data_IF_887607065923
#
_entry.id   IF_887607065923
#
_cell.length_a   1.000
_cell.length_b   1.000
_cell.length_c   1.000
_cell.angle_alpha   90.00
_cell.angle_beta   90.00
_cell.angle_gamma   90.00
#
_symmetry.space_group_name_H-M   'P 1'
#
loop_
_entity.id
_entity.type
_entity.pdbx_description
1 polymer ?
#
# COMPACT_ATOMS: atom_id res chain seq x y z
N UNK A 1 -21.14 -58.59 -15.97
CA UNK A 1 -20.32 -58.31 -17.12
C UNK A 1 -20.82 -57.21 -18.44
N UNK A 2 -21.83 -57.57 -19.31
CA UNK A 2 -22.07 -56.77 -20.35
C UNK A 2 -22.98 -55.03 -19.78
N UNK A 3 -23.51 -55.20 -18.89
CA UNK A 3 -24.17 -54.36 -17.94
C UNK A 3 -23.20 -53.10 -17.25
N UNK A 4 -21.96 -54.00 -16.77
CA UNK A 4 -21.02 -53.20 -16.37
C UNK A 4 -19.78 -52.05 -17.04
N UNK A 5 -19.67 -53.06 -18.40
CA UNK A 5 -19.30 -52.24 -19.26
C UNK A 5 -20.04 -51.32 -19.87
N UNK A 6 -21.43 -51.62 -20.30
CA UNK A 6 -22.15 -50.32 -20.36
C UNK A 6 -22.82 -49.33 -19.49
N UNK A 7 -22.40 -49.22 -18.17
CA UNK A 7 -22.22 -48.35 -17.18
C UNK A 7 -20.61 -47.37 -16.84
N UNK A 8 -19.60 -48.33 -17.19
CA UNK A 8 -18.13 -47.87 -17.61
C UNK A 8 -18.22 -47.09 -18.63
N UNK A 9 -18.80 -47.03 -19.85
CA UNK A 9 -19.15 -46.49 -21.53
C UNK A 9 -19.93 -45.18 -21.04
N UNK A 10 -21.03 -45.32 -19.98
CA UNK A 10 -22.23 -44.50 -20.09
C UNK A 10 -21.02 -42.74 -19.52
N UNK A 11 -20.37 -43.22 -18.53
CA UNK A 11 -19.58 -42.58 -17.26
C UNK A 11 -18.51 -41.94 -18.03
N UNK A 12 -17.84 -42.55 -19.09
CA UNK A 12 -16.50 -42.05 -19.82
C UNK A 12 -17.27 -40.87 -20.60
N UNK A 13 -18.52 -41.22 -21.39
CA UNK A 13 -18.99 -40.08 -22.50
C UNK A 13 -19.81 -39.07 -21.34
N UNK A 14 -19.97 -39.20 -20.26
CA UNK A 14 -20.45 -37.85 -19.29
C UNK A 14 -18.83 -37.47 -19.11
N UNK A 15 -17.75 -38.10 -18.74
CA UNK A 15 -16.61 -37.44 -18.15
C UNK A 15 -16.01 -36.72 -19.23
N UNK A 16 -16.47 -37.31 -20.35
CA UNK A 16 -16.10 -36.45 -21.97
C UNK A 16 -16.72 -35.29 -22.32
N UNK A 17 -17.94 -35.00 -21.92
CA UNK A 17 -18.67 -33.99 -22.04
C UNK A 17 -18.62 -33.06 -21.46
N UNK A 18 -18.12 -33.37 -19.86
CA UNK A 18 -18.07 -32.33 -19.44
C UNK A 18 -16.44 -31.56 -19.25
N UNK A 19 -15.07 -32.26 -19.72
CA UNK A 19 -14.20 -31.91 -20.55
C UNK A 19 -13.98 -31.03 -21.85
N UNK A 20 -15.47 -31.50 -22.75
CA UNK A 20 -15.50 -30.63 -23.78
C UNK A 20 -16.36 -29.16 -23.29
N UNK A 21 -17.33 -29.53 -21.99
CA UNK A 21 -17.70 -28.05 -21.92
C UNK A 21 -17.02 -27.22 -21.24
N UNK A 22 -15.96 -27.83 -20.30
CA UNK A 22 -14.87 -26.96 -20.30
C UNK A 22 -13.55 -26.36 -20.85
N UNK A 23 -13.50 -27.13 -21.57
CA UNK A 23 -12.52 -26.51 -23.34
C UNK A 23 -12.81 -25.07 -23.92
N UNK A 24 -14.74 -25.41 -24.09
CA UNK A 24 -15.57 -25.16 -24.83
C UNK A 24 -15.08 -23.15 -24.00
N UNK A 25 -15.70 -23.34 -22.80
CA UNK A 25 -15.15 -22.09 -21.72
C UNK A 25 -14.02 -21.93 -21.85
N UNK A 26 -12.80 -22.08 -21.52
CA UNK A 26 -11.46 -21.82 -22.02
C UNK A 26 -11.20 -21.04 -22.94
N UNK A 27 -11.63 -21.62 -24.27
CA UNK A 27 -11.35 -21.15 -25.61
C UNK A 27 -12.42 -20.16 -25.49
N UNK A 28 -13.17 -19.58 -24.56
CA UNK A 28 -14.31 -18.60 -25.12
C UNK A 28 -13.85 -17.29 -24.21
N UNK A 29 -12.99 -17.49 -23.61
CA UNK A 29 -11.94 -16.31 -22.64
C UNK A 29 -10.87 -15.90 -23.77
N UNK A 30 -10.04 -16.76 -24.93
CA UNK A 30 -9.32 -16.29 -25.57
C UNK A 30 -9.70 -14.76 -26.67
N UNK A 31 -11.25 -15.23 -26.36
CA UNK A 31 -11.78 -13.97 -27.17
C UNK A 31 -12.22 -12.40 -26.57
N UNK A 32 -11.48 -12.71 -25.35
CA UNK A 32 -11.76 -11.00 -24.49
C UNK A 32 -10.49 -10.45 -24.09
N UNK A 33 -10.70 -9.44 -24.30
CA UNK A 33 -9.28 -8.35 -24.28
C UNK A 33 -8.87 -8.37 -22.92
N UNK A 34 -7.79 -8.40 -22.40
CA UNK A 34 -6.53 -8.65 -21.33
C UNK A 34 -7.12 -7.87 -20.50
N UNK A 35 -7.68 -7.55 -19.04
CA UNK A 35 -7.76 -6.53 -18.43
C UNK A 35 -6.90 -6.11 -17.63
N UNK A 36 -5.48 -6.40 -18.17
CA UNK A 36 -4.13 -6.21 -17.65
C UNK A 36 -3.36 -4.81 -17.40
N UNK A 37 -2.96 -4.67 -16.34
CA UNK A 37 -2.49 -3.14 -16.55
C UNK A 37 -1.09 -3.09 -16.86
N UNK A 38 -0.40 -2.66 -17.53
CA UNK A 38 0.78 -2.48 -17.97
C UNK A 38 2.03 -1.77 -17.47
N UNK A 39 2.65 -2.20 -15.81
CA UNK A 39 3.13 -1.82 -15.28
C UNK A 39 4.68 -1.76 -15.91
N UNK A 40 5.55 -0.64 -15.94
CA UNK A 40 5.80 0.51 -15.13
C UNK A 40 5.12 1.95 -16.08
N UNK A 41 4.27 1.03 -17.56
CA UNK A 41 4.36 2.57 -18.55
C UNK A 41 2.68 2.83 -17.91
N UNK A 42 1.93 1.86 -17.52
CA UNK A 42 0.36 2.34 -16.95
C UNK A 42 0.38 1.96 -15.45
N UNK A 43 -0.37 2.97 -15.09
CA UNK A 43 -0.50 2.69 -13.11
C UNK A 43 -1.57 3.46 -13.00
N UNK A 44 -2.25 2.58 -11.73
CA UNK A 44 -3.38 2.63 -11.90
C UNK A 44 -3.80 3.88 -10.79
N UNK A 45 -4.85 4.44 -11.06
CA UNK A 45 -5.09 5.70 -9.69
C UNK A 45 -5.27 4.76 -8.24
N UNK A 46 -4.28 5.46 -7.82
CA UNK A 46 -4.77 4.80 -6.57
C UNK A 46 -6.64 5.94 -5.57
N UNK A 47 -6.80 5.14 -5.01
CA UNK A 47 -8.13 6.11 -3.92
C UNK A 47 -7.61 7.15 -3.30
N UNK A 48 -8.51 8.42 -3.46
CA UNK A 48 -8.55 9.17 -2.42
C UNK A 48 -8.01 8.95 -0.96
N UNK A 49 -8.77 7.70 -0.60
CA UNK A 49 -8.04 7.00 0.92
C UNK A 49 -6.98 6.19 0.75
N UNK A 50 -6.21 6.38 -0.07
CA UNK A 50 -5.21 5.03 -0.18
C UNK A 50 -3.80 5.40 0.85
N UNK A 51 -3.64 4.50 1.41
CA UNK A 51 -2.76 4.47 2.85
C UNK A 51 -1.28 4.15 1.85
N UNK A 52 -0.31 5.52 1.36
CA UNK A 52 0.90 4.96 1.00
C UNK A 52 1.73 5.35 2.19
N UNK A 53 2.97 6.00 0.82
CA UNK A 53 3.87 6.54 2.34
C UNK A 53 3.17 7.92 3.57
N UNK A 54 3.83 7.90 4.48
CA UNK A 54 3.35 9.12 5.62
C UNK A 54 4.03 10.18 5.29
N UNK A 55 3.40 11.46 4.68
CA UNK A 55 4.13 12.81 4.97
C UNK A 55 4.14 13.49 6.30
N UNK A 56 5.35 14.35 6.12
CA UNK A 56 5.74 15.07 7.81
C UNK A 56 5.80 16.11 7.69
N UNK A 57 4.46 17.27 8.07
CA UNK A 57 5.83 18.65 8.03
C UNK A 57 6.07 18.90 9.49
N UNK A 58 7.16 19.48 9.86
CA UNK A 58 7.72 19.81 10.70
C UNK A 58 7.12 20.84 11.40
N UNK A 59 6.91 22.13 10.71
CA UNK A 59 6.43 23.42 11.49
C UNK A 59 5.52 23.14 12.22
N UNK A 60 4.01 21.68 11.74
CA UNK A 60 2.56 21.76 12.71
C UNK A 60 3.18 20.48 13.81
N UNK A 61 4.22 20.01 14.36
CA UNK A 61 4.47 19.45 15.17
C UNK A 61 4.81 19.89 16.26
N UNK A 62 3.91 19.44 17.36
CA UNK A 62 4.00 19.97 18.81
C UNK A 62 4.77 19.16 19.82
N UNK A 63 5.26 17.58 19.42
CA UNK A 63 5.72 16.96 20.19
C UNK A 63 4.96 16.19 21.04
N UNK A 64 3.71 16.16 20.76
CA UNK A 64 2.35 15.33 21.47
C UNK A 64 2.84 13.95 21.66
N UNK A 65 3.31 13.09 21.29
CA UNK A 65 3.82 11.64 21.22
C UNK A 65 2.58 11.00 21.08
N UNK A 66 1.62 11.30 20.56
CA UNK A 66 0.28 10.76 20.09
C UNK A 66 0.41 9.87 19.22
N UNK A 67 1.51 9.95 18.32
CA UNK A 67 1.74 8.79 17.08
C UNK A 67 2.23 7.74 17.75
N UNK A 68 3.00 7.94 18.69
CA UNK A 68 4.19 6.66 19.53
C UNK A 68 2.56 6.20 19.84
N UNK A 69 1.79 6.19 21.08
CA UNK A 69 0.91 5.87 21.67
C UNK A 69 -0.30 5.40 21.10
N UNK A 70 -0.33 5.17 19.96
CA UNK A 70 -1.49 5.01 19.24
C UNK A 70 -0.88 4.21 17.77
N UNK A 71 0.63 4.14 17.31
CA UNK A 71 1.12 2.85 16.89
C UNK A 71 0.83 2.16 17.50
N UNK A 72 0.39 0.57 16.65
CA UNK A 72 0.51 -0.75 17.12
C UNK A 72 1.69 -1.46 17.92
N UNK A 73 2.94 -0.72 17.55
CA UNK A 73 3.86 -1.35 18.04
C UNK A 73 5.20 -0.09 18.57
N UNK A 74 4.60 1.40 19.00
CA UNK A 74 4.97 2.46 19.44
C UNK A 74 6.16 2.70 18.32
N UNK A 75 5.79 2.85 17.31
CA UNK A 75 7.35 2.92 15.61
C UNK A 75 7.86 4.43 15.89
N UNK A 76 7.13 5.37 15.63
CA UNK A 76 7.77 6.80 15.50
C UNK A 76 8.37 7.16 16.34
N UNK A 77 9.67 7.36 15.95
CA UNK A 77 10.98 8.11 16.74
C UNK A 77 10.97 9.28 17.06
N UNK A 78 10.26 9.91 18.29
CA UNK A 78 10.03 11.23 18.31
C UNK A 78 11.08 11.64 19.83
N UNK A 79 11.83 12.79 19.28
CA UNK A 79 13.02 13.47 19.93
C UNK A 79 12.93 15.00 20.43
N UNK A 80 12.56 15.47 21.66
CA UNK A 80 12.34 16.58 21.82
C UNK A 80 12.76 17.59 23.30
N UNK A 81 13.02 18.49 22.89
CA UNK A 81 13.55 18.55 24.43
C UNK A 81 12.54 19.77 25.07
N UNK A 82 12.56 20.32 26.27
CA UNK A 82 11.82 21.22 26.82
C UNK A 82 12.52 22.72 27.25
N UNK A 83 11.79 23.28 26.61
CA UNK A 83 12.55 24.84 26.24
C UNK A 83 12.05 25.40 27.91
N UNK A 84 12.72 25.52 28.59
CA UNK A 84 11.88 26.14 29.84
C UNK A 84 11.53 27.63 29.63
N UNK A 85 12.17 28.37 29.30
CA UNK A 85 11.79 29.80 29.08
C UNK A 85 10.25 30.13 28.16
N UNK A 86 10.10 29.28 27.78
CA UNK A 86 8.75 29.33 27.09
C UNK A 86 7.54 28.20 27.42
N UNK A 87 8.23 27.48 28.46
CA UNK A 87 7.60 26.01 28.92
C UNK A 87 7.01 25.12 27.56
N UNK A 88 7.58 25.20 26.45
CA UNK A 88 7.27 24.39 25.03
C UNK A 88 8.51 23.62 24.29
N UNK A 89 7.69 22.23 24.23
CA UNK A 89 8.47 21.56 23.45
C UNK A 89 8.68 21.68 22.44
N UNK A 90 10.21 22.01 22.02
CA UNK A 90 10.83 22.04 20.76
C UNK A 90 11.00 20.71 20.33
N UNK A 91 10.14 20.30 19.63
CA UNK A 91 10.68 18.84 18.79
C UNK A 91 11.99 19.10 18.18
N UNK A 92 12.93 18.04 18.15
CA UNK A 92 14.53 18.14 17.55
C UNK A 92 14.37 16.82 16.33
N UNK A 93 14.04 15.85 16.44
CA UNK A 93 14.20 15.31 15.37
C UNK A 93 12.75 14.06 15.66
N UNK A 94 12.53 13.87 14.09
CA UNK A 94 11.05 12.87 13.57
C UNK A 94 11.80 12.07 13.01
N UNK A 95 11.32 10.55 12.84
CA UNK A 95 11.72 9.54 11.96
C UNK A 95 10.79 8.40 12.14
N UNK A 96 10.46 7.32 11.08
CA UNK A 96 9.69 6.70 10.78
C UNK A 96 10.43 5.53 9.89
N UNK A 97 10.75 4.03 10.61
CA UNK A 97 11.07 3.22 10.14
C UNK A 97 9.93 2.48 9.21
N UNK A 98 9.56 2.70 7.42
CA UNK A 98 8.82 2.05 6.84
C UNK A 98 9.38 -0.10 6.24
N UNK A 99 10.38 -0.19 6.95
CA UNK A 99 10.36 -1.44 6.96
C UNK A 99 9.42 -2.19 7.78
N UNK A 100 8.95 -1.58 9.03
CA UNK A 100 8.25 -1.96 10.10
C UNK A 100 6.59 -1.31 10.21
N UNK A 101 6.65 -0.02 9.52
CA UNK A 101 5.13 0.04 9.65
C UNK A 101 4.45 -0.16 8.86
N UNK A 102 3.13 -0.48 9.49
CA UNK A 102 2.11 -1.50 8.73
C UNK A 102 1.03 -0.66 7.80
N UNK A 103 1.49 0.54 7.70
CA UNK A 103 0.61 1.72 6.88
C UNK A 103 -1.05 1.53 7.48
N UNK A 104 -1.34 1.52 9.24
CA UNK A 104 -2.73 1.19 9.34
C UNK A 104 -3.45 3.04 9.48
N UNK A 105 -2.67 3.93 9.13
CA UNK A 105 -2.97 5.06 9.31
C UNK A 105 -3.30 5.62 10.62
N UNK A 106 -3.23 5.09 12.33
CA UNK A 106 -3.68 5.54 13.21
C UNK A 106 -2.71 6.85 13.79
N UNK A 107 -1.78 7.01 13.16
CA UNK A 107 -0.80 8.52 13.68
C UNK A 107 -1.06 9.10 12.62
N UNK A 108 -1.98 9.31 11.94
CA UNK A 108 -2.51 10.14 10.93
C UNK A 108 -3.62 10.98 11.78
N UNK A 109 -4.66 10.01 11.60
CA UNK A 109 -6.55 9.93 12.37
C UNK A 109 -6.41 10.56 13.61
N UNK A 110 -5.05 9.96 14.60
CA UNK A 110 -5.45 10.79 15.82
C UNK A 110 -4.09 12.13 16.25
N UNK A 111 -3.71 12.49 15.10
CA UNK A 111 -2.79 13.69 15.30
C UNK A 111 -4.13 15.17 15.45
N UNK A 112 -3.64 15.67 16.62
CA UNK A 112 -4.08 17.21 16.46
C UNK A 112 -4.11 18.16 15.88
N UNK A 113 -2.60 18.22 15.20
CA UNK A 113 -2.47 19.16 14.30
C UNK A 113 -2.47 18.52 12.91
N UNK A 114 -3.11 18.20 12.26
CA UNK A 114 -2.46 17.31 10.89
C UNK A 114 -1.52 17.55 10.54
N UNK A 115 -0.03 17.65 10.97
CA UNK A 115 1.23 16.95 11.24
C UNK A 115 1.59 16.17 10.16
N UNK A 116 0.97 15.28 10.16
CA UNK A 116 1.07 13.74 9.37
C UNK A 116 -0.07 13.76 8.67
N UNK A 117 -0.05 13.04 7.11
CA UNK A 117 -0.27 12.90 6.10
C UNK A 117 -0.33 11.46 5.29
N UNK A 118 -1.58 10.94 4.79
CA UNK A 118 -1.36 9.86 3.86
C UNK A 118 -1.03 10.27 2.38
N UNK A 119 -0.07 9.49 1.51
CA UNK A 119 0.32 10.16 0.55
C UNK A 119 -0.20 8.72 -0.64
N UNK A 120 -0.12 9.07 -1.94
CA UNK A 120 -0.57 7.84 -3.25
C UNK A 120 0.94 7.50 -3.22
N UNK A 121 1.73 7.29 -2.72
CA UNK A 121 3.16 6.85 -3.13
C UNK A 121 3.18 5.20 -2.40
N UNK A 122 3.52 4.94 -3.03
CA UNK A 122 3.33 3.12 -2.78
C UNK A 122 4.92 2.39 -3.17
N UNK A 123 5.65 3.18 -4.09
CA UNK A 123 6.87 2.83 -4.82
C UNK A 123 8.28 2.94 -3.67
N UNK A 124 8.07 2.39 -2.28
CA UNK A 124 9.11 2.65 -1.57
C UNK A 124 10.24 1.41 -1.08
N UNK A 125 10.91 0.92 -2.62
CA UNK A 125 11.40 -0.33 -2.33
C UNK A 125 13.03 0.26 -2.48
N UNK A 126 13.83 -0.70 -1.76
CA UNK A 126 15.09 -0.13 -1.33
C UNK A 126 15.96 -1.08 -1.26
N UNK A 127 17.01 -1.43 -1.82
CA UNK A 127 18.01 -2.55 -1.93
C UNK A 127 18.58 -2.99 -0.18
N UNK A 128 18.78 -1.83 0.44
CA UNK A 128 19.24 -2.06 1.64
C UNK A 128 17.88 -1.49 2.49
N UNK A 129 17.28 -2.01 4.12
CA UNK A 129 16.33 -1.89 5.24
C UNK A 129 16.88 -0.70 5.98
N UNK A 130 17.69 0.00 5.87
CA UNK A 130 18.11 1.03 6.58
C UNK A 130 18.12 2.27 5.91
N UNK A 131 17.95 2.19 4.89
CA UNK A 131 17.38 3.10 4.10
C UNK A 131 15.65 3.66 3.92
N UNK A 132 15.14 2.71 4.30
CA UNK A 132 13.59 2.46 4.61
C UNK A 132 13.11 3.76 6.28
N UNK A 133 14.31 3.61 6.67
CA UNK A 133 14.69 4.66 7.90
C UNK A 133 14.27 6.30 7.35
N UNK A 134 13.25 6.58 7.47
CA UNK A 134 13.01 8.49 6.78
C UNK A 134 13.12 9.11 7.93
N UNK A 135 13.83 10.39 7.72
CA UNK A 135 13.71 11.30 8.78
C UNK A 135 12.97 12.49 8.28
N UNK A 136 12.73 13.66 9.20
CA UNK A 136 12.12 14.20 9.11
C UNK A 136 11.47 14.99 7.54
N UNK A 137 13.05 15.38 7.64
CA UNK A 137 13.43 16.02 6.15
C UNK A 137 12.99 15.22 4.87
N UNK A 138 13.25 13.62 4.75
CA UNK A 138 12.69 13.03 3.57
C UNK A 138 11.22 12.88 3.82
N UNK A 139 10.63 12.37 5.36
CA UNK A 139 9.12 12.41 4.79
C UNK A 139 8.53 13.71 4.50
N UNK A 140 8.62 15.49 5.26
CA UNK A 140 8.28 16.50 4.63
C UNK A 140 8.58 16.44 3.22
N UNK A 141 9.17 15.37 2.22
CA UNK A 141 8.81 15.85 0.75
C UNK A 141 7.69 15.71 -0.09
N UNK A 142 7.18 16.45 -0.69
CA UNK A 142 6.25 16.34 -1.44
C UNK A 142 5.79 15.17 -2.25
N UNK A 143 4.43 14.25 -2.11
CA UNK A 143 4.57 13.25 -2.94
C UNK A 143 4.49 13.73 -4.32
N UNK A 144 4.54 12.91 -5.01
CA UNK A 144 4.84 12.68 -6.38
C UNK A 144 3.59 11.88 -6.72
N UNK A 145 2.17 12.89 -7.34
CA UNK A 145 1.24 11.94 -7.54
C UNK A 145 1.09 11.26 -8.95
N UNK A 146 0.30 10.24 -8.63
CA UNK A 146 0.76 9.49 -10.25
C UNK A 146 -0.26 10.29 -11.30
N UNK A 147 -0.87 10.80 -11.37
CA UNK A 147 -1.47 11.79 -11.93
C UNK A 147 -0.37 12.77 -12.86
N UNK A 148 0.26 13.35 -12.34
CA UNK A 148 1.71 14.48 -12.64
C UNK A 148 2.37 13.79 -12.93
N UNK A 149 3.05 12.59 -13.36
CA UNK A 149 3.99 11.94 -14.04
C UNK A 149 3.61 11.90 -15.53
N UNK A 150 4.25 12.77 -15.65
CA UNK A 150 4.10 12.71 -17.67
C UNK A 150 4.64 11.63 -18.36
N UNK A 151 5.18 10.72 -17.56
CA UNK A 151 5.97 9.32 -18.06
C UNK A 151 5.20 8.34 -18.27
N UNK A 152 3.63 8.46 -17.60
CA UNK A 152 2.59 7.63 -17.10
C UNK A 152 1.42 8.02 -18.28
N UNK A 153 0.85 6.79 -18.64
CA UNK A 153 -0.41 6.43 -19.05
C UNK A 153 -1.53 5.90 -17.87
N UNK A 154 -2.11 7.28 -17.17
CA UNK A 154 -2.93 7.11 -16.70
C UNK A 154 -3.87 6.26 -17.06
N UNK A 155 -5.04 5.26 -16.22
CA UNK A 155 -5.79 4.22 -16.75
C UNK A 155 -6.74 4.69 -15.60
#
# INVERSE_FOLDING_TARGET
>A
MVTEFMNYGQQTVRAARHIGQSFMITLSHANRLPITIQYPYEKLITSERFRGRIHFEFDKCIACEVCVRVCPIDLPVVDWKLEMDIRKKRLLNYSIDFGICIFCGNCVEYCPTNCLSMTEEYELSTYDRHKLNYNQIALGRLPMSVIDDYTIRTI
#
